data_IF_524050941427
#
_entry.id   IF_524050941427
#
_cell.length_a   1.000
_cell.length_b   1.000
_cell.length_c   1.000
_cell.angle_alpha   90.00
_cell.angle_beta   90.00
_cell.angle_gamma   90.00
#
_symmetry.space_group_name_H-M   'P 1'
#
loop_
_entity.id
_entity.type
_entity.pdbx_description
1 polymer ?
#
# COMPACT_ATOMS: atom_id res chain seq x y z
N UNK A 1 67.94 -20.40 12.45
CA UNK A 1 66.89 -20.69 12.97
C UNK A 1 65.94 -21.49 11.90
N UNK A 2 65.31 -22.83 12.43
CA UNK A 2 64.55 -23.61 11.10
C UNK A 2 63.48 -22.73 10.71
N UNK A 3 63.09 -22.64 9.79
CA UNK A 3 61.69 -22.07 9.32
C UNK A 3 61.07 -23.18 9.78
N UNK A 4 59.93 -23.14 10.84
CA UNK A 4 58.71 -23.84 11.19
C UNK A 4 57.83 -23.97 9.88
N UNK A 5 57.44 -25.42 9.90
CA UNK A 5 56.16 -25.55 8.87
C UNK A 5 55.01 -24.74 8.52
N UNK A 6 54.55 -24.35 7.55
CA UNK A 6 53.62 -23.34 7.12
C UNK A 6 52.91 -23.94 7.22
N UNK A 7 51.60 -22.70 8.58
CA UNK A 7 50.40 -23.19 8.85
C UNK A 7 49.47 -23.12 7.64
N UNK A 8 48.92 -24.37 7.71
CA UNK A 8 48.20 -24.30 6.56
C UNK A 8 46.61 -25.20 7.39
N UNK A 9 44.82 -24.37 7.30
CA UNK A 9 43.95 -24.47 7.70
C UNK A 9 42.90 -25.34 7.49
N UNK A 10 42.77 -26.53 7.48
CA UNK A 10 42.72 -27.86 6.64
C UNK A 10 40.68 -27.62 6.59
N UNK A 11 39.99 -27.04 5.41
CA UNK A 11 38.84 -26.50 5.09
C UNK A 11 38.31 -27.40 3.86
N UNK A 12 37.23 -27.87 4.38
CA UNK A 12 36.64 -28.49 2.98
C UNK A 12 35.79 -28.31 2.61
N UNK A 13 35.42 -27.90 1.07
CA UNK A 13 33.90 -27.22 0.76
C UNK A 13 33.16 -28.36 -0.49
N UNK A 14 31.77 -27.97 -0.24
CA UNK A 14 31.30 -29.01 -1.31
C UNK A 14 31.56 -28.12 -2.60
N UNK A 15 30.93 -29.25 -3.83
CA UNK A 15 31.31 -28.79 -4.99
C UNK A 15 30.33 -26.98 -5.24
N UNK A 16 29.00 -26.88 -4.81
CA UNK A 16 28.24 -26.08 -4.57
C UNK A 16 28.58 -24.86 -3.99
N UNK A 17 29.43 -25.12 -2.83
CA UNK A 17 29.95 -24.09 -2.57
C UNK A 17 31.13 -23.14 -3.15
N UNK A 18 31.98 -24.38 -3.16
CA UNK A 18 33.00 -24.07 -4.10
C UNK A 18 32.90 -22.95 -5.44
N UNK A 19 31.30 -23.39 -6.24
CA UNK A 19 30.92 -22.88 -7.12
C UNK A 19 30.53 -21.48 -6.92
N UNK A 20 29.20 -21.39 -5.80
CA UNK A 20 29.17 -19.80 -5.28
C UNK A 20 30.45 -18.95 -4.84
N UNK A 21 31.73 -19.44 -4.04
CA UNK A 21 32.51 -19.00 -3.88
C UNK A 21 33.53 -18.36 -5.40
N UNK A 22 33.48 -19.30 -6.34
CA UNK A 22 34.27 -18.91 -7.17
C UNK A 22 33.69 -17.90 -7.75
N UNK A 23 32.07 -17.95 -7.80
CA UNK A 23 30.99 -16.51 -8.02
C UNK A 23 32.30 -15.04 -7.40
N UNK A 24 31.50 -15.25 -6.60
CA UNK A 24 32.10 -13.88 -5.83
C UNK A 24 33.25 -13.72 -5.71
N UNK A 25 34.38 -14.87 -5.91
CA UNK A 25 35.66 -14.11 -6.29
C UNK A 25 36.28 -13.71 -7.33
N UNK A 26 34.73 -13.59 -8.44
CA UNK A 26 35.48 -13.18 -9.50
C UNK A 26 34.46 -12.18 -9.81
N UNK A 27 33.31 -11.74 -9.02
CA UNK A 27 32.39 -10.59 -8.92
C UNK A 27 33.09 -9.12 -8.98
N UNK A 28 32.96 -8.24 -10.03
CA UNK A 28 32.93 -7.25 -10.07
C UNK A 28 32.04 -5.99 -8.85
N UNK A 29 31.19 -6.43 -8.47
CA UNK A 29 29.76 -5.59 -8.32
C UNK A 29 29.49 -6.29 -6.41
N UNK A 30 30.16 -7.18 -6.33
CA UNK A 30 30.38 -7.69 -4.94
C UNK A 30 31.24 -6.73 -4.00
N UNK A 31 30.64 -6.52 -2.65
CA UNK A 31 31.48 -5.93 -1.67
C UNK A 31 32.77 -6.79 -1.59
N UNK A 32 34.30 -5.34 -1.81
CA UNK A 32 35.54 -6.12 -1.70
C UNK A 32 36.00 -6.84 -0.56
N UNK A 33 34.83 -7.03 0.22
CA UNK A 33 35.70 -7.68 1.60
C UNK A 33 34.66 -9.16 1.47
N UNK A 34 33.90 -9.33 0.29
CA UNK A 34 33.38 -10.46 0.45
C UNK A 34 33.83 -11.35 -0.29
N UNK A 35 34.65 -10.48 -1.57
CA UNK A 35 35.80 -11.02 -2.77
C UNK A 35 36.83 -11.76 -2.24
N UNK A 36 37.56 -10.52 -0.97
CA UNK A 36 38.56 -11.05 0.16
C UNK A 36 38.59 -12.21 0.68
N UNK A 37 36.58 -12.56 1.17
CA UNK A 37 37.26 -13.59 2.43
C UNK A 37 36.29 -14.85 1.17
N UNK A 38 35.95 -14.46 -0.09
CA UNK A 38 35.47 -15.91 -0.76
C UNK A 38 36.98 -16.23 -1.33
N UNK A 39 37.85 -15.56 -2.23
CA UNK A 39 39.42 -15.82 -1.79
C UNK A 39 40.30 -16.77 -0.95
N UNK A 40 40.10 -16.36 0.41
CA UNK A 40 40.84 -16.42 1.48
C UNK A 40 40.34 -17.97 1.52
N UNK A 41 38.80 -18.45 1.16
CA UNK A 41 38.12 -19.60 1.73
C UNK A 41 38.44 -20.41 0.30
N UNK A 42 38.45 -20.34 -0.77
CA UNK A 42 39.22 -21.31 -1.98
C UNK A 42 40.05 -21.15 -1.95
N UNK A 43 41.23 -20.66 -1.58
CA UNK A 43 42.70 -21.02 -1.20
C UNK A 43 42.83 -21.89 -0.49
N UNK A 44 42.02 -21.67 1.05
CA UNK A 44 42.34 -22.33 1.87
C UNK A 44 42.04 -23.44 1.89
N UNK A 45 40.94 -24.16 1.34
CA UNK A 45 40.71 -25.25 0.55
C UNK A 45 41.31 -25.95 -0.50
N UNK A 46 42.03 -25.74 -1.06
CA UNK A 46 43.10 -25.79 -1.95
C UNK A 46 44.48 -26.35 -1.19
N UNK A 47 44.55 -25.80 -0.05
CA UNK A 47 45.76 -26.27 0.77
C UNK A 47 47.16 -25.02 0.86
N UNK A 48 46.79 -23.78 0.04
CA UNK A 48 47.68 -22.74 0.17
C UNK A 48 47.68 -22.65 1.86
N UNK A 49 49.22 -22.26 2.18
CA UNK A 49 49.42 -21.58 3.62
C UNK A 49 48.82 -20.44 3.68
N UNK A 50 48.75 -20.00 5.33
CA UNK A 50 47.69 -18.48 5.59
C UNK A 50 48.51 -17.04 5.07
N UNK A 51 50.04 -17.69 5.11
CA UNK A 51 50.72 -16.46 5.07
C UNK A 51 50.71 -15.74 3.45
N UNK A 52 50.73 -17.28 2.33
CA UNK A 52 50.51 -16.85 0.77
C UNK A 52 49.15 -16.14 0.70
N UNK A 53 47.55 -16.96 1.53
CA UNK A 53 46.62 -16.02 1.43
C UNK A 53 46.79 -14.82 2.22
N UNK A 54 47.35 -14.14 2.97
CA UNK A 54 47.62 -13.03 3.22
C UNK A 54 48.00 -12.14 2.24
N UNK A 55 49.43 -12.42 1.45
CA UNK A 55 49.77 -11.69 0.51
C UNK A 55 48.78 -11.21 -0.93
N UNK A 56 48.32 -12.74 -1.34
CA UNK A 56 47.17 -12.35 -2.19
C UNK A 56 46.05 -11.29 -1.95
N UNK A 57 45.63 -11.16 -0.43
CA UNK A 57 44.88 -10.69 -0.36
C UNK A 57 44.69 -9.43 0.49
N UNK A 58 46.37 -9.04 0.30
CA UNK A 58 46.66 -7.91 1.18
C UNK A 58 46.03 -7.51 2.27
N UNK A 59 46.01 -8.85 3.72
CA UNK A 59 45.76 -8.58 4.81
C UNK A 59 46.66 -9.31 5.70
N UNK A 60 46.49 -9.08 6.97
CA UNK A 60 47.82 -9.37 7.66
C UNK A 60 47.43 -10.97 8.20
N UNK A 61 48.36 -11.67 8.05
CA UNK A 61 48.08 -12.95 8.95
C UNK A 61 47.07 -13.45 9.96
N UNK A 62 47.41 -12.82 10.73
CA UNK A 62 46.55 -12.70 12.26
C UNK A 62 44.81 -12.76 11.70
N UNK A 63 44.60 -11.53 10.70
CA UNK A 63 43.45 -11.35 9.92
C UNK A 63 42.99 -12.77 9.10
N UNK A 64 43.76 -13.57 7.93
CA UNK A 64 43.23 -14.47 7.51
C UNK A 64 43.02 -15.44 8.76
N UNK A 65 43.67 -15.58 9.70
CA UNK A 65 43.62 -16.90 10.67
C UNK A 65 42.65 -16.73 11.28
N UNK A 66 42.21 -15.71 11.98
CA UNK A 66 40.86 -15.45 12.69
C UNK A 66 39.79 -15.13 11.67
N UNK A 67 39.72 -14.96 10.41
CA UNK A 67 39.08 -15.48 9.80
C UNK A 67 38.30 -16.88 9.29
N UNK A 68 39.76 -17.51 9.20
CA UNK A 68 39.22 -18.94 8.83
C UNK A 68 38.89 -19.77 9.78
N UNK A 69 39.30 -19.54 11.14
CA UNK A 69 38.58 -19.65 12.13
C UNK A 69 37.24 -19.39 12.43
N UNK A 70 36.81 -18.37 12.12
CA UNK A 70 35.42 -18.19 12.44
C UNK A 70 34.88 -18.74 11.22
N UNK A 71 35.48 -19.31 9.79
CA UNK A 71 34.65 -20.03 8.60
C UNK A 71 34.41 -21.45 9.41
N UNK A 72 35.43 -22.17 10.16
CA UNK A 72 35.61 -23.48 10.44
C UNK A 72 34.27 -23.35 11.76
N UNK A 73 34.22 -22.51 12.53
CA UNK A 73 33.05 -22.42 13.65
C UNK A 73 31.94 -22.44 13.34
N UNK A 74 31.19 -21.42 11.97
CA UNK A 74 29.97 -21.04 11.57
C UNK A 74 29.78 -21.11 9.77
N UNK A 75 30.58 -22.10 9.44
CA UNK A 75 30.36 -22.38 8.04
C UNK A 75 31.13 -21.49 7.06
N UNK A 76 31.58 -21.77 6.18
CA UNK A 76 32.22 -20.97 5.02
C UNK A 76 31.31 -19.86 4.68
N UNK A 77 30.18 -19.87 3.91
CA UNK A 77 29.38 -19.25 3.93
C UNK A 77 28.43 -18.20 4.56
N UNK A 78 28.24 -18.59 5.78
CA UNK A 78 28.20 -17.82 6.55
C UNK A 78 29.17 -16.74 7.33
N UNK A 79 30.42 -17.20 7.04
CA UNK A 79 31.69 -16.40 7.18
C UNK A 79 31.92 -15.26 6.42
N UNK A 80 31.07 -15.32 5.47
CA UNK A 80 31.07 -14.10 4.33
C UNK A 80 30.52 -12.79 5.01
N UNK A 81 29.89 -12.63 5.62
CA UNK A 81 29.15 -11.90 5.95
C UNK A 81 29.38 -11.28 7.79
N UNK A 82 29.31 -10.34 7.75
CA UNK A 82 29.66 -9.31 9.11
C UNK A 82 28.80 -10.10 10.10
N UNK A 83 29.63 -10.35 11.28
CA UNK A 83 28.45 -10.88 12.46
C UNK A 83 27.95 -9.38 13.19
N UNK A 84 26.61 -9.70 13.63
CA UNK A 84 26.22 -8.58 14.30
C UNK A 84 26.71 -8.12 15.23
N UNK A 85 27.79 -7.07 15.49
CA UNK A 85 28.55 -6.92 16.65
C UNK A 85 27.64 -6.45 18.02
N UNK A 86 28.04 -7.26 19.36
CA UNK A 86 27.08 -7.11 20.34
C UNK A 86 26.76 -5.54 20.88
N UNK A 87 27.49 -4.70 20.45
CA UNK A 87 26.91 -3.50 20.62
C UNK A 87 27.46 -3.06 21.89
N UNK A 88 26.54 -1.60 22.00
CA UNK A 88 26.68 -1.19 23.81
C UNK A 88 25.51 -2.45 24.23
N UNK A 89 25.92 -2.95 25.73
CA UNK A 89 24.56 -3.52 26.46
C UNK A 89 23.08 -2.60 26.36
N UNK A 90 22.36 -2.66 26.06
CA UNK A 90 21.03 -2.55 25.78
C UNK A 90 20.60 -2.03 27.61
N UNK A 91 20.00 -0.88 27.63
CA UNK A 91 19.42 -0.09 29.10
C UNK A 91 18.29 -0.50 29.21
N UNK A 92 17.66 -0.53 28.06
CA UNK A 92 16.26 -1.26 28.12
C UNK A 92 16.48 -2.71 28.28
N UNK A 93 16.12 -3.13 29.13
CA UNK A 93 15.63 -5.28 29.35
C UNK A 93 14.53 -5.23 28.57
N UNK A 94 14.61 -6.64 27.90
CA UNK A 94 13.56 -7.52 27.19
C UNK A 94 12.30 -7.27 27.82
N UNK A 95 12.40 -7.04 29.38
CA UNK A 95 10.92 -7.62 30.13
C UNK A 95 10.65 -5.80 30.10
N UNK A 96 11.44 -4.64 30.19
CA UNK A 96 10.52 -3.64 30.17
C UNK A 96 10.19 -3.17 28.73
N UNK A 97 10.67 -3.61 27.73
CA UNK A 97 10.26 -3.80 26.45
C UNK A 97 9.00 -4.48 26.28
N UNK A 98 8.53 -5.31 26.80
CA UNK A 98 7.68 -6.32 26.40
C UNK A 98 6.31 -5.54 27.46
N UNK A 99 6.77 -5.47 28.55
CA UNK A 99 5.38 -4.39 29.34
C UNK A 99 5.22 -3.29 28.43
N UNK A 100 6.27 -2.28 27.83
CA UNK A 100 5.48 -1.28 26.91
C UNK A 100 4.99 -2.01 26.26
N UNK A 101 5.24 -3.10 25.33
CA UNK A 101 4.56 -3.41 24.43
C UNK A 101 3.07 -3.95 24.55
N UNK A 102 2.54 -4.35 25.71
CA UNK A 102 1.72 -4.54 26.55
C UNK A 102 0.96 -4.03 26.84
N UNK A 103 1.43 -2.35 27.13
CA UNK A 103 0.89 -1.29 27.38
C UNK A 103 0.27 -0.77 25.87
N UNK A 104 1.15 -0.92 24.86
CA UNK A 104 0.59 -0.54 23.71
C UNK A 104 -0.71 -1.40 23.18
N UNK A 105 -0.42 -2.68 23.52
CA UNK A 105 -1.59 -3.43 22.87
C UNK A 105 -3.17 -3.11 23.50
N UNK A 106 -3.21 -2.62 24.95
CA UNK A 106 -3.90 -2.46 25.72
C UNK A 106 -4.68 -1.30 25.58
N UNK A 107 -6.03 -0.78 25.46
CA UNK A 107 -6.93 -0.10 25.34
C UNK A 107 -6.32 1.42 26.00
N UNK A 108 -6.21 2.36 26.36
CA UNK A 108 -5.87 3.40 27.60
C UNK A 108 -7.19 3.66 28.27
N UNK A 109 -8.38 3.19 28.07
CA UNK A 109 -9.47 3.49 28.84
C UNK A 109 -9.50 2.17 29.90
N UNK A 110 -9.12 1.40 29.24
CA UNK A 110 -8.99 -0.30 30.10
C UNK A 110 -8.19 -0.45 31.22
N UNK A 111 -6.60 0.60 31.18
CA UNK A 111 -6.03 0.57 32.02
C UNK A 111 -6.10 1.27 33.10
N UNK A 112 -5.83 1.43 34.56
CA UNK A 112 -6.24 2.10 35.93
C UNK A 112 -5.46 3.34 35.45
N UNK A 113 -6.08 4.51 35.70
CA UNK A 113 -5.24 5.75 35.68
C UNK A 113 -5.06 6.13 34.24
N UNK A 114 -5.32 5.33 33.38
CA UNK A 114 -5.23 5.32 32.03
C UNK A 114 -6.07 6.87 31.20
N UNK A 115 -5.71 7.22 30.22
CA UNK A 115 -6.22 8.67 29.89
C UNK A 115 -7.63 8.23 29.38
N UNK A 116 -8.28 9.27 28.73
CA UNK A 116 -9.53 9.25 28.52
C UNK A 116 -9.77 8.76 26.92
N UNK A 117 -9.02 9.08 26.05
CA UNK A 117 -8.35 8.87 24.66
C UNK A 117 -8.79 7.34 24.36
N UNK A 118 -9.46 6.87 23.16
CA UNK A 118 -9.51 5.82 22.76
C UNK A 118 -8.62 5.15 21.98
N UNK A 119 -7.52 5.55 21.56
CA UNK A 119 -6.16 5.18 21.16
C UNK A 119 -5.18 5.90 21.92
N UNK A 120 -4.02 5.05 21.99
CA UNK A 120 -2.69 6.29 22.52
C UNK A 120 -2.18 6.77 20.85
N UNK A 121 -1.44 7.89 21.58
CA UNK A 121 -0.65 8.65 21.22
C UNK A 121 0.33 8.09 21.34
N UNK A 122 1.86 8.31 20.90
CA UNK A 122 3.56 8.12 21.37
C UNK A 122 3.38 9.13 23.22
N UNK A 123 3.04 10.18 22.82
CA UNK A 123 2.88 10.98 23.78
C UNK A 123 2.30 10.47 24.89
N UNK A 124 1.15 10.52 24.84
CA UNK A 124 0.15 9.70 25.84
C UNK A 124 0.59 8.31 26.32
N UNK A 125 1.71 7.47 25.59
CA UNK A 125 2.04 6.43 26.63
C UNK A 125 3.36 6.50 26.85
N UNK A 126 4.39 7.30 26.21
CA UNK A 126 5.21 7.82 26.88
C UNK A 126 5.01 8.78 27.82
N UNK A 127 4.04 9.03 28.08
CA UNK A 127 3.76 9.53 30.15
C UNK A 127 3.62 8.89 30.56
N UNK A 128 2.46 8.16 30.15
CA UNK A 128 1.91 6.62 30.97
C UNK A 128 3.07 5.64 31.70
N UNK A 129 3.86 5.23 30.36
CA UNK A 129 5.32 4.64 31.03
C UNK A 129 5.97 5.25 32.12
N UNK A 130 6.13 6.20 31.59
CA UNK A 130 7.20 6.72 33.03
C UNK A 130 6.28 7.16 34.13
N UNK A 131 4.97 7.57 34.32
CA UNK A 131 4.28 7.45 35.48
C UNK A 131 4.24 6.24 36.26
N UNK A 132 4.25 5.39 35.49
CA UNK A 132 4.34 3.57 36.15
C UNK A 132 5.68 2.52 36.14
N UNK A 133 6.69 3.92 35.42
CA UNK A 133 8.06 3.04 35.65
C UNK A 133 8.51 2.85 36.49
N UNK A 134 8.54 3.27 37.79
CA UNK A 134 8.87 2.84 39.65
C UNK A 134 8.59 1.48 39.80
N UNK A 135 6.72 1.33 39.73
CA UNK A 135 5.95 0.77 40.29
C UNK A 135 6.33 -0.77 39.44
N UNK A 136 6.39 -0.92 38.36
CA UNK A 136 6.77 -1.68 37.46
C UNK A 136 8.50 -2.10 37.92
N UNK A 137 9.25 -1.71 38.92
CA UNK A 137 10.97 -1.78 38.84
C UNK A 137 11.32 -1.55 37.67
N UNK A 138 11.00 -0.36 36.36
CA UNK A 138 11.79 -0.18 35.81
C UNK A 138 11.87 1.21 35.82
N UNK A 139 12.04 1.86 36.63
CA UNK A 139 12.11 3.32 37.24
C UNK A 139 13.75 3.96 36.65
N UNK A 140 14.51 3.02 36.62
CA UNK A 140 16.05 3.64 35.86
C UNK A 140 16.11 3.48 34.37
N UNK A 141 15.31 2.48 33.59
CA UNK A 141 15.57 2.46 32.18
C UNK A 141 14.30 3.61 31.27
N UNK A 142 13.21 3.22 31.82
CA UNK A 142 12.12 3.93 31.38
C UNK A 142 11.23 5.23 32.09
N UNK A 143 11.66 5.51 33.27
CA UNK A 143 11.35 6.75 33.85
C UNK A 143 11.62 7.81 33.76
N UNK A 144 12.64 7.70 32.56
CA UNK A 144 12.76 9.34 31.72
C UNK A 144 12.70 8.63 29.96
N UNK A 145 11.68 7.74 29.61
CA UNK A 145 11.92 7.59 28.45
C UNK A 145 10.86 8.63 27.16
N UNK A 146 11.96 8.57 26.38
CA UNK A 146 11.10 9.66 25.26
C UNK A 146 10.19 9.19 24.49
N UNK A 147 9.53 9.87 23.70
CA UNK A 147 8.62 9.83 22.38
C UNK A 147 9.43 8.49 21.40
N UNK A 148 10.65 9.06 21.17
CA UNK A 148 11.12 7.97 20.75
C UNK A 148 11.70 6.81 21.20
N UNK A 149 12.18 6.87 22.08
CA UNK A 149 12.49 5.37 22.65
C UNK A 149 11.30 4.48 22.75
N UNK A 150 9.78 4.79 23.00
CA UNK A 150 8.54 4.09 23.23
C UNK A 150 8.68 3.84 21.40
N UNK A 151 8.59 4.65 20.73
CA UNK A 151 8.37 4.55 19.22
C UNK A 151 9.52 2.93 18.53
N UNK A 152 10.79 3.20 19.25
CA UNK A 152 11.77 2.31 18.75
C UNK A 152 11.37 0.99 19.22
N UNK A 153 10.81 1.49 20.64
CA UNK A 153 10.45 -0.23 21.39
C UNK A 153 8.96 -0.46 20.29
N UNK A 154 7.93 -0.31 19.81
CA UNK A 154 6.95 -0.61 19.20
C UNK A 154 7.35 -0.79 17.70
N UNK A 155 8.36 -0.18 16.93
CA UNK A 155 8.65 -0.53 15.80
C UNK A 155 9.31 -1.39 15.55
N UNK A 156 9.99 -2.09 16.77
CA UNK A 156 10.62 -3.62 16.74
C UNK A 156 9.77 -4.75 17.06
N UNK A 157 8.48 -4.27 17.24
CA UNK A 157 6.98 -5.37 17.70
C UNK A 157 6.16 -4.89 16.54
N UNK A 158 6.49 -4.17 15.27
CA UNK A 158 5.55 -3.49 14.56
C UNK A 158 4.71 -3.09 14.83
N UNK A 159 4.24 -2.59 16.06
CA UNK A 159 3.21 -2.28 16.81
C UNK A 159 2.76 -0.55 16.71
N UNK A 160 1.29 -0.54 16.31
CA UNK A 160 1.00 0.59 15.97
C UNK A 160 -0.01 1.15 16.68
N UNK A 161 -0.12 1.89 17.91
CA UNK A 161 -1.30 1.80 18.46
C UNK A 161 -2.30 3.11 18.21
N UNK A 162 -1.73 3.94 17.69
CA UNK A 162 -2.06 5.26 17.22
C UNK A 162 -2.97 4.96 15.78
N UNK A 163 -3.14 3.57 15.62
CA UNK A 163 -3.72 3.55 13.78
C UNK A 163 -4.54 2.62 13.89
N UNK A 164 -5.80 2.96 13.40
CA UNK A 164 -7.15 2.15 13.02
C UNK A 164 -6.77 1.55 11.67
N UNK A 165 -7.06 -0.18 11.48
CA UNK A 165 -7.30 -0.60 10.57
C UNK A 165 -8.47 -1.10 10.54
N UNK A 166 -9.92 -0.68 9.52
CA UNK A 166 -10.96 -1.67 9.52
C UNK A 166 -10.78 -3.11 8.89
N UNK A 167 -11.57 -3.94 9.34
CA UNK A 167 -11.83 -4.89 9.05
C UNK A 167 -13.30 -5.68 9.31
N UNK A 168 -13.55 -6.24 8.48
CA UNK A 168 -15.01 -7.12 8.34
C UNK A 168 -14.92 -8.17 9.12
N UNK A 169 -15.34 -8.54 10.23
CA UNK A 169 -15.76 -9.41 11.22
C UNK A 169 -16.88 -10.27 10.65
N UNK A 170 -18.01 -9.96 9.92
CA UNK A 170 -18.95 -10.64 9.75
C UNK A 170 -19.18 -10.13 8.14
N UNK A 171 -18.38 -11.89 7.33
CA UNK A 171 -19.08 -11.58 5.56
C UNK A 171 -20.58 -12.31 5.52
N UNK A 172 -21.39 -11.11 4.87
CA UNK A 172 -22.31 -12.05 4.66
C UNK A 172 -23.06 -13.07 3.55
N UNK A 173 -23.40 -14.07 4.00
CA UNK A 173 -23.52 -15.39 2.98
C UNK A 173 -22.98 -15.24 1.72
N UNK A 174 -23.48 -13.97 0.99
CA UNK A 174 -22.75 -13.95 -0.09
C UNK A 174 -21.81 -13.44 -0.74
N UNK A 175 -21.01 -12.86 0.13
CA UNK A 175 -19.72 -12.31 0.40
C UNK A 175 -19.37 -12.43 -1.01
N UNK A 176 -18.49 -14.28 -0.60
CA UNK A 176 -17.49 -14.87 -1.48
C UNK A 176 -18.16 -14.64 -2.94
N UNK A 177 -19.19 -14.80 -2.87
CA UNK A 177 -19.85 -15.23 -4.60
C UNK A 177 -19.84 -14.12 -5.23
N UNK A 178 -20.13 -12.67 -4.94
CA UNK A 178 -20.28 -11.36 -4.93
C UNK A 178 -18.73 -11.22 -5.53
N UNK A 179 -18.05 -11.33 -4.55
CA UNK A 179 -16.27 -10.84 -4.79
C UNK A 179 -15.43 -11.84 -6.26
N UNK A 180 -16.11 -12.99 -6.03
CA UNK A 180 -15.65 -14.22 -7.12
C UNK A 180 -16.31 -13.40 -8.37
N UNK A 181 -17.75 -13.15 -8.52
CA UNK A 181 -18.34 -12.64 -9.65
C UNK A 181 -17.39 -11.48 -10.05
N UNK A 182 -17.45 -9.88 -9.54
CA UNK A 182 -16.24 -9.10 -9.60
C UNK A 182 -15.20 -9.46 -10.04
N UNK A 183 -14.40 -10.32 -9.63
CA UNK A 183 -13.12 -11.26 -9.72
C UNK A 183 -12.95 -11.83 -11.40
N UNK A 184 -13.49 -12.18 -11.49
CA UNK A 184 -14.08 -12.89 -12.79
C UNK A 184 -14.06 -11.85 -13.81
N UNK A 185 -15.14 -11.40 -13.84
CA UNK A 185 -15.15 -9.63 -14.65
C UNK A 185 -13.99 -8.67 -14.98
N UNK A 186 -13.52 -8.63 -13.90
CA UNK A 186 -12.45 -7.95 -13.92
C UNK A 186 -10.75 -8.80 -14.42
N UNK A 187 -10.57 -10.15 -14.44
CA UNK A 187 -10.35 -10.98 -15.17
C UNK A 187 -10.51 -11.23 -16.76
N UNK A 188 -11.98 -11.21 -17.20
CA UNK A 188 -12.23 -11.00 -18.49
C UNK A 188 -11.92 -9.88 -18.75
N UNK A 189 -11.89 -8.09 -18.46
CA UNK A 189 -11.50 -7.13 -18.61
C UNK A 189 -9.50 -7.18 -18.99
N UNK A 190 -9.36 -7.99 -18.26
CA UNK A 190 -7.43 -8.24 -18.54
C UNK A 190 -7.28 -9.36 -19.73
N UNK A 191 -7.91 -9.85 -19.82
CA UNK A 191 -8.10 -10.63 -21.16
C UNK A 191 -8.44 -10.00 -22.28
N UNK A 192 -9.41 -9.35 -22.63
CA UNK A 192 -9.51 -8.37 -23.58
C UNK A 192 -8.85 -7.12 -23.63
N UNK A 193 -8.26 -6.61 -22.80
CA UNK A 193 -7.09 -5.37 -22.72
C UNK A 193 -5.86 -5.99 -23.62
N UNK A 194 -5.37 -7.37 -23.01
CA UNK A 194 -3.95 -8.27 -23.71
C UNK A 194 -4.64 -8.27 -25.40
N UNK A 195 -5.99 -8.59 -25.31
CA UNK A 195 -6.38 -9.31 -27.14
C UNK A 195 -6.15 -7.72 -27.63
N UNK A 196 -6.70 -6.53 -27.00
CA UNK A 196 -6.44 -5.61 -27.87
C UNK A 196 -5.25 -5.30 -28.23
N UNK A 197 -4.21 -5.02 -27.01
CA UNK A 197 -3.16 -4.28 -27.31
C UNK A 197 -2.44 -5.54 -28.45
N UNK A 198 -2.84 -6.45 -28.60
CA UNK A 198 -2.21 -7.81 -29.99
C UNK A 198 -2.41 -7.46 -30.94
N UNK A 199 -3.94 -6.93 -31.35
CA UNK A 199 -4.24 -6.40 -32.46
C UNK A 199 -4.72 -5.29 -32.72
N UNK A 200 -3.04 -4.42 -33.50
CA UNK A 200 -3.22 -2.85 -33.85
C UNK A 200 -4.26 -2.46 -34.51
N UNK A 201 -4.94 -1.42 -33.40
CA UNK A 201 -5.98 -1.16 -34.09
C UNK A 201 -7.05 -1.07 -34.35
N UNK A 202 -7.81 -2.12 -33.18
CA UNK A 202 -9.20 -2.75 -33.01
C UNK A 202 -10.06 -2.09 -32.25
N UNK A 203 -11.25 -1.71 -32.64
CA UNK A 203 -12.37 -1.16 -31.41
C UNK A 203 -13.09 -2.30 -30.71
N UNK A 204 -13.45 -2.30 -29.45
CA UNK A 204 -13.62 -2.88 -28.09
C UNK A 204 -14.08 -4.15 -28.95
N UNK A 205 -13.24 -5.47 -28.59
CA UNK A 205 -13.63 -7.12 -28.76
C UNK A 205 -15.05 -7.18 -28.31
N UNK A 206 -15.44 -8.05 -29.06
CA UNK A 206 -16.74 -8.75 -28.98
C UNK A 206 -17.68 -7.85 -28.79
N UNK A 207 -18.18 -6.98 -28.68
CA UNK A 207 -19.49 -5.72 -28.42
C UNK A 207 -19.67 -5.82 -27.05
N UNK A 208 -18.72 -5.86 -25.99
CA UNK A 208 -18.67 -5.54 -24.90
C UNK A 208 -17.87 -4.74 -23.90
N UNK A 209 -18.93 -3.84 -23.41
CA UNK A 209 -18.95 -2.71 -22.76
C UNK A 209 -18.62 -3.10 -20.82
N UNK A 210 -17.83 -2.81 -20.00
CA UNK A 210 -17.68 -2.80 -18.69
C UNK A 210 -17.23 -1.69 -18.18
N UNK A 211 -18.52 -1.17 -16.97
CA UNK A 211 -18.48 0.21 -16.30
C UNK A 211 -18.38 -0.21 -14.81
N UNK A 212 -17.45 0.84 -14.27
CA UNK A 212 -17.32 0.73 -12.62
C UNK A 212 -18.16 1.89 -12.77
N UNK A 213 -19.20 1.55 -11.71
CA UNK A 213 -19.99 2.65 -11.64
C UNK A 213 -19.92 3.35 -9.87
N UNK A 214 -20.51 4.61 -9.80
CA UNK A 214 -20.30 5.11 -8.28
C UNK A 214 -21.09 6.17 -8.17
N UNK A 215 -21.80 6.67 -6.85
CA UNK A 215 -22.06 8.27 -6.41
C UNK A 215 -21.07 8.51 -5.60
N UNK A 216 -20.57 10.00 -6.17
CA UNK A 216 -19.97 10.87 -4.80
C UNK A 216 -21.19 11.91 -4.31
N UNK A 217 -21.68 11.58 -3.61
CA UNK A 217 -22.55 12.63 -3.08
C UNK A 217 -21.65 13.72 -2.01
N UNK A 218 -22.67 14.67 -2.03
CA UNK A 218 -22.18 16.01 -1.15
C UNK A 218 -20.66 16.74 -1.32
N UNK A 219 -20.39 16.78 -2.62
CA UNK A 219 -19.14 17.64 -2.88
C UNK A 219 -19.66 18.85 -2.90
N UNK A 220 -19.12 19.87 -1.76
CA UNK A 220 -19.31 21.36 -1.06
C UNK A 220 -18.86 22.11 -2.26
N UNK A 221 -19.62 23.29 -2.55
CA UNK A 221 -19.20 24.33 -3.15
C UNK A 221 -19.05 25.29 -2.16
N UNK A 222 -17.88 25.31 -1.73
CA UNK A 222 -17.16 26.53 -0.94
C UNK A 222 -16.44 27.50 -1.01
N UNK A 223 -16.88 28.87 -0.93
CA UNK A 223 -16.28 30.12 -1.14
C UNK A 223 -15.56 30.81 -0.28
N UNK A 224 -14.56 31.67 -0.35
CA UNK A 224 -13.79 32.27 0.65
C UNK A 224 -14.32 33.90 0.72
N UNK A 225 -14.14 34.14 2.09
CA UNK A 225 -14.75 36.04 2.45
C UNK A 225 -13.93 36.39 1.63
N UNK A 226 -12.54 36.26 2.15
CA UNK A 226 -11.47 37.33 1.29
C UNK A 226 -10.59 36.47 0.54
N UNK A 227 -9.98 37.03 -0.43
CA UNK A 227 -8.82 36.75 -1.30
C UNK A 227 -8.06 35.49 -0.46
N UNK A 228 -7.20 34.82 -0.89
CA UNK A 228 -6.22 34.22 -0.69
C UNK A 228 -4.96 34.98 -1.08
N UNK A 229 -4.07 34.77 -0.18
CA UNK A 229 -3.07 35.69 0.00
C UNK A 229 -1.52 34.54 -0.58
N UNK A 230 -1.08 34.76 -1.58
CA UNK A 230 -0.07 33.97 -2.11
C UNK A 230 1.40 33.74 -1.64
N UNK A 231 1.80 32.82 -1.57
CA UNK A 231 3.12 32.33 -1.26
C UNK A 231 4.43 33.75 -1.66
N UNK A 232 5.09 34.09 -0.75
CA UNK A 232 5.84 35.48 -0.69
C UNK A 232 7.38 34.69 -0.08
N UNK A 233 8.54 35.62 -0.38
CA UNK A 233 9.75 34.92 0.32
C UNK A 233 9.88 35.52 1.76
N UNK A 234 10.08 34.66 2.22
CA UNK A 234 9.60 34.44 4.07
C UNK A 234 8.71 34.57 4.43
N UNK A 235 7.31 33.52 3.83
CA UNK A 235 6.32 33.46 3.89
C UNK A 235 5.54 32.41 2.70
N UNK A 236 6.13 31.17 2.99
CA UNK A 236 6.16 29.77 2.02
C UNK A 236 4.94 29.34 1.05
N UNK A 237 3.75 29.76 2.71
CA UNK A 237 2.23 29.29 2.42
C UNK A 237 1.74 29.93 1.61
N UNK A 238 0.46 29.47 1.17
CA UNK A 238 -0.73 30.51 0.70
C UNK A 238 -1.76 30.59 2.14
N UNK A 239 -1.75 31.59 2.50
CA UNK A 239 -2.55 32.13 3.56
C UNK A 239 -4.24 32.09 2.86
N UNK A 240 -5.00 31.50 3.65
CA UNK A 240 -6.21 31.27 3.34
C UNK A 240 -7.46 31.83 4.46
N UNK A 241 -8.13 32.62 4.56
CA UNK A 241 -8.85 32.81 5.43
C UNK A 241 -9.63 31.66 6.25
N UNK A 242 -9.72 32.00 7.58
CA UNK A 242 -10.82 30.68 8.31
C UNK A 242 -12.25 30.63 8.17
N UNK A 243 -12.78 31.85 7.81
CA UNK A 243 -13.98 31.65 7.20
C UNK A 243 -14.21 31.45 5.81
N UNK A 244 -15.57 31.02 5.80
CA UNK A 244 -15.70 30.45 3.99
C UNK A 244 -17.50 30.81 4.47
N UNK A 245 -17.74 30.78 3.02
CA UNK A 245 -19.52 30.74 2.92
C UNK A 245 -19.49 29.52 1.66
N UNK A 246 -20.94 28.54 2.68
CA UNK A 246 -20.90 27.13 1.93
C UNK A 246 -22.53 27.84 0.35
N UNK A 247 -21.68 27.44 -0.24
CA UNK A 247 -23.29 27.48 -1.24
C UNK A 247 -23.93 26.33 -1.50
N UNK A 248 -23.73 25.44 -1.03
CA UNK A 248 -24.85 24.02 -1.15
C UNK A 248 -23.55 22.97 -1.91
N UNK A 249 -24.18 21.90 -2.16
CA UNK A 249 -23.50 20.47 -2.40
C UNK A 249 -24.10 20.51 -3.99
N UNK A 250 -23.24 19.62 -4.86
CA UNK A 250 -23.70 18.65 -5.66
C UNK A 250 -22.97 17.00 -5.39
N UNK A 251 -23.75 15.95 -5.81
CA UNK A 251 -24.00 14.70 -6.09
C UNK A 251 -23.04 14.36 -7.57
N UNK A 252 -21.95 13.88 -7.99
CA UNK A 252 -21.50 12.66 -9.02
C UNK A 252 -21.84 11.77 -9.44
N UNK A 253 -22.59 11.60 -9.86
CA UNK A 253 -22.88 9.91 -10.28
C UNK A 253 -21.88 9.80 -11.60
N UNK A 254 -20.92 8.42 -11.34
CA UNK A 254 -19.87 8.40 -12.79
C UNK A 254 -19.62 7.19 -12.93
N UNK A 255 -19.18 6.42 -14.18
CA UNK A 255 -18.71 5.28 -14.32
C UNK A 255 -17.49 5.30 -15.12
N UNK A 256 -16.36 4.91 -15.26
CA UNK A 256 -15.41 4.47 -16.09
C UNK A 256 -15.01 2.84 -16.76
N UNK A 257 -15.18 3.57 -17.99
CA UNK A 257 -14.73 2.31 -19.08
C UNK A 257 -13.81 1.61 -19.06
N UNK A 258 -14.03 0.42 -17.98
CA UNK A 258 -12.45 -0.16 -17.71
C UNK A 258 -11.35 -0.36 -19.22
N UNK A 259 -12.14 -1.01 -20.10
CA UNK A 259 -11.37 -0.89 -21.46
C UNK A 259 -10.46 0.01 -21.91
N UNK A 260 -11.29 1.78 -21.99
CA UNK A 260 -11.01 2.78 -23.11
C UNK A 260 -10.06 3.26 -21.25
N UNK A 261 -10.42 3.49 -20.13
CA UNK A 261 -10.59 4.25 -18.99
C UNK A 261 -11.13 5.61 -19.30
N UNK A 262 -12.17 5.75 -20.36
CA UNK A 262 -13.11 6.99 -20.30
C UNK A 262 -14.31 7.16 -19.55
N UNK A 263 -14.28 8.47 -18.58
CA UNK A 263 -15.07 8.52 -17.57
C UNK A 263 -16.58 9.11 -18.06
N UNK A 264 -17.57 8.80 -17.96
CA UNK A 264 -19.04 9.00 -18.33
C UNK A 264 -19.32 9.46 -16.88
N UNK A 265 -19.81 10.97 -16.79
CA UNK A 265 -20.69 11.66 -15.68
C UNK A 265 -22.12 12.03 -15.83
N UNK A 266 -22.65 12.24 -14.77
CA UNK A 266 -23.60 13.46 -14.73
C UNK A 266 -23.88 13.95 -13.20
N UNK A 267 -24.11 15.20 -13.03
CA UNK A 267 -23.95 16.24 -12.13
C UNK A 267 -25.25 16.43 -11.74
N UNK A 268 -25.51 16.28 -10.30
CA UNK A 268 -26.94 16.63 -9.88
C UNK A 268 -26.89 17.25 -8.66
N UNK A 269 -27.90 17.95 -8.18
CA UNK A 269 -28.00 18.62 -6.51
C UNK A 269 -27.89 17.04 -5.95
N UNK A 270 -29.02 16.43 -6.13
CA UNK A 270 -28.78 15.27 -5.25
C UNK A 270 -28.76 13.81 -6.35
N UNK A 271 -28.39 12.88 -5.69
CA UNK A 271 -28.63 11.29 -6.86
C UNK A 271 -30.05 10.59 -6.19
N UNK A 272 -31.03 10.52 -6.92
CA UNK A 272 -32.47 9.46 -6.98
C UNK A 272 -32.42 8.82 -8.13
N UNK A 273 -33.60 7.74 -7.94
CA UNK A 273 -33.08 6.54 -8.49
C UNK A 273 -33.83 7.05 -10.26
N UNK A 274 -34.56 8.10 -10.33
CA UNK A 274 -34.34 8.73 -11.79
C UNK A 274 -32.96 9.30 -12.12
N UNK A 275 -32.39 9.81 -11.27
CA UNK A 275 -30.71 10.68 -12.07
C UNK A 275 -30.15 9.20 -12.39
N UNK A 276 -30.17 7.92 -11.58
CA UNK A 276 -29.19 6.45 -12.12
C UNK A 276 -29.78 6.10 -13.46
N UNK A 277 -31.39 6.46 -13.61
CA UNK A 277 -31.80 5.35 -15.07
C UNK A 277 -31.19 7.22 -16.59
N UNK A 278 -31.36 8.13 -15.74
CA UNK A 278 -30.58 9.07 -16.69
C UNK A 278 -29.45 8.68 -17.53
N UNK A 279 -28.69 8.23 -15.97
CA UNK A 279 -26.97 7.75 -16.32
C UNK A 279 -26.64 6.66 -17.21
N UNK A 280 -27.88 5.78 -17.13
CA UNK A 280 -28.09 4.30 -17.79
C UNK A 280 -28.40 5.01 -19.15
N UNK A 281 -29.10 5.67 -19.43
CA UNK A 281 -29.80 6.28 -20.69
C UNK A 281 -28.62 7.22 -21.23
N UNK A 282 -27.68 7.77 -20.93
CA UNK A 282 -26.77 8.18 -21.22
C UNK A 282 -25.42 7.16 -21.64
N UNK A 283 -25.29 6.26 -20.74
CA UNK A 283 -24.42 5.09 -21.47
C UNK A 283 -24.86 4.35 -22.20
N UNK A 284 -26.29 4.04 -22.34
CA UNK A 284 -27.10 3.05 -23.88
C UNK A 284 -26.84 4.60 -25.25
N UNK A 285 -26.82 5.38 -24.81
CA UNK A 285 -26.50 6.19 -26.03
C UNK A 285 -25.32 6.29 -26.65
N UNK A 286 -24.52 6.33 -25.51
CA UNK A 286 -22.90 6.25 -26.04
C UNK A 286 -22.55 5.26 -26.92
N UNK A 287 -22.77 3.81 -26.48
CA UNK A 287 -22.56 2.75 -27.56
C UNK A 287 -23.11 2.34 -28.41
N UNK A 288 -22.86 1.42 -29.17
CA UNK A 288 -23.63 0.91 -29.81
C UNK A 288 -24.46 -0.47 -29.77
N UNK A 289 -25.78 -0.40 -30.40
CA UNK A 289 -26.95 -1.19 -30.18
C UNK A 289 -26.53 -2.81 -29.85
N UNK A 290 -25.56 -3.23 -30.43
CA UNK A 290 -25.16 -4.54 -30.54
C UNK A 290 -24.45 -4.83 -28.95
N UNK A 291 -23.94 -3.60 -28.54
CA UNK A 291 -23.23 -4.50 -27.02
C UNK A 291 -23.59 -4.43 -25.98
N UNK A 292 -23.03 -5.22 -25.18
CA UNK A 292 -23.82 -5.90 -23.98
C UNK A 292 -22.45 -4.78 -22.76
N UNK A 293 -23.21 -4.57 -22.17
CA UNK A 293 -22.91 -3.25 -20.50
C UNK A 293 -23.49 -3.60 -19.54
N UNK A 294 -21.99 -4.24 -19.36
CA UNK A 294 -21.59 -4.99 -17.65
C UNK A 294 -21.29 -3.54 -16.70
N UNK A 295 -21.70 -3.99 -15.51
CA UNK A 295 -21.84 -2.75 -14.93
C UNK A 295 -21.59 -2.95 -13.93
N UNK A 296 -20.44 -2.66 -12.71
CA UNK A 296 -19.69 -2.93 -11.43
C UNK A 296 -20.39 -1.68 -10.57
N UNK A 297 -21.23 -2.40 -9.49
CA UNK A 297 -21.82 -0.99 -8.78
C UNK A 297 -22.24 -1.83 -7.33
N UNK A 298 -22.49 -1.07 -6.61
CA UNK A 298 -22.75 -1.20 -4.90
C UNK A 298 -24.24 -1.63 -4.86
N UNK A 299 -24.28 -2.49 -3.54
CA UNK A 299 -25.98 -2.49 -3.18
C UNK A 299 -26.64 -1.09 -2.96
N UNK A 300 -26.72 -0.43 -3.10
CA UNK A 300 -27.74 0.92 -2.85
C UNK A 300 -28.79 0.34 -3.63
N UNK A 301 -29.77 0.82 -2.46
CA UNK A 301 -31.45 0.70 -3.18
C UNK A 301 -32.01 1.05 -4.72
N UNK A 302 -31.20 2.54 -5.03
CA UNK A 302 -31.86 2.78 -6.29
C UNK A 302 -31.32 2.08 -7.57
N UNK A 303 -30.24 1.69 -7.06
CA UNK A 303 -30.05 0.33 -8.69
C UNK A 303 -31.04 -0.71 -8.63
N UNK A 304 -32.09 -0.55 -7.87
CA UNK A 304 -32.76 -1.70 -7.77
C UNK A 304 -34.32 -1.51 -8.06
N UNK A 305 -34.40 -0.27 -7.90
CA UNK A 305 -35.70 0.59 -7.55
C UNK A 305 -36.61 0.12 -8.88
N UNK A 306 -37.97 0.30 -8.94
CA UNK A 306 -39.25 0.01 -9.83
C UNK A 306 -38.75 1.01 -11.07
N UNK A 307 -38.15 2.00 -10.73
CA UNK A 307 -38.14 2.79 -12.25
C UNK A 307 -36.69 2.36 -13.09
N UNK A 308 -35.74 1.78 -12.24
CA UNK A 308 -34.86 1.51 -13.05
C UNK A 308 -34.94 0.20 -13.33
N UNK A 309 -35.71 -0.88 -12.66
CA UNK A 309 -36.40 -2.26 -13.56
C UNK A 309 -37.11 -1.57 -14.67
N UNK A 310 -38.25 -0.81 -14.33
CA UNK A 310 -38.93 -0.21 -15.90
C UNK A 310 -38.09 0.23 -16.77
N UNK A 311 -36.95 1.06 -16.59
CA UNK A 311 -35.82 1.28 -17.87
C UNK A 311 -35.49 -0.08 -18.32
N UNK A 312 -34.35 -0.92 -17.43
CA UNK A 312 -34.11 -2.52 -17.80
C UNK A 312 -35.34 -2.92 -18.52
N UNK A 313 -36.44 -3.19 -17.99
CA UNK A 313 -37.01 -4.04 -19.14
C UNK A 313 -37.14 -3.70 -20.49
N UNK A 314 -36.91 -2.35 -20.80
CA UNK A 314 -37.32 -1.85 -22.02
C UNK A 314 -36.16 -2.19 -22.86
N UNK A 315 -34.46 -2.69 -21.91
CA UNK A 315 -33.63 -2.58 -22.66
C UNK A 315 -33.09 -4.06 -22.51
N UNK A 316 -33.88 -5.07 -22.55
CA UNK A 316 -33.68 -6.72 -22.32
C UNK A 316 -32.36 -7.52 -22.75
N UNK A 317 -31.91 -7.80 -22.14
CA UNK A 317 -30.17 -8.50 -22.65
C UNK A 317 -29.36 -7.88 -22.88
N UNK A 318 -29.60 -5.84 -22.62
CA UNK A 318 -28.33 -5.23 -22.59
C UNK A 318 -27.72 -4.43 -21.52
N UNK A 319 -28.05 -4.62 -20.41
CA UNK A 319 -27.47 -4.17 -19.34
C UNK A 319 -27.37 -5.31 -18.22
N UNK A 320 -26.37 -6.06 -17.80
CA UNK A 320 -26.24 -6.62 -16.51
C UNK A 320 -25.39 -6.10 -15.42
N UNK A 321 -26.16 -5.99 -14.35
CA UNK A 321 -25.19 -5.24 -13.36
C UNK A 321 -24.54 -6.83 -12.23
N UNK A 322 -23.42 -6.61 -11.84
CA UNK A 322 -22.40 -7.13 -10.84
C UNK A 322 -22.51 -6.14 -9.58
N UNK A 323 -23.08 -7.06 -8.84
CA UNK A 323 -23.13 -6.35 -7.42
C UNK A 323 -21.89 -6.40 -6.46
N UNK A 324 -21.26 -5.73 -6.48
CA UNK A 324 -19.91 -5.89 -4.80
C UNK A 324 -20.80 -5.90 -3.41
N UNK A 325 -19.73 -7.24 -2.85
CA UNK A 325 -20.37 -7.40 -1.16
C UNK A 325 -20.47 -6.60 -0.88
N UNK A 326 -21.23 -6.65 0.29
CA UNK A 326 -21.35 -5.53 1.13
C UNK A 326 -20.60 -5.15 1.82
N UNK A 327 -20.23 -3.82 2.70
CA UNK A 327 -18.76 -3.14 2.90
C UNK A 327 -17.19 -3.79 2.19
N UNK A 328 -17.78 -4.08 0.36
CA UNK A 328 -16.58 -4.43 -0.29
C UNK A 328 -16.42 -2.84 -1.30
N UNK A 329 -16.66 -2.11 -0.89
CA UNK A 329 -16.48 -0.95 -1.72
C UNK A 329 -15.18 -0.92 -2.51
N UNK A 330 -14.18 -0.88 -1.67
CA UNK A 330 -12.77 -1.45 -2.72
C UNK A 330 -12.68 -2.42 -3.29
N UNK A 331 -13.06 -2.98 -3.83
CA UNK A 331 -13.75 -3.32 -5.20
C UNK A 331 -14.56 -2.96 -6.25
N UNK A 332 -15.02 -1.82 -5.61
CA UNK A 332 -15.17 -1.05 -7.09
C UNK A 332 -14.06 0.12 -7.29
N UNK A 333 -13.79 -0.10 -8.71
CA UNK A 333 -12.45 0.84 -9.34
C UNK A 333 -12.96 2.06 -8.95
N UNK A 334 -14.27 2.69 -9.53
CA UNK A 334 -14.22 3.83 -9.45
C UNK A 334 -14.04 4.66 -7.86
N UNK A 335 -14.23 3.96 -6.70
CA UNK A 335 -12.89 4.69 -5.69
C UNK A 335 -12.22 5.26 -5.94
N UNK A 336 -11.50 4.75 -6.87
CA UNK A 336 -10.07 5.15 -7.16
C UNK A 336 -9.87 6.51 -7.47
N UNK A 337 -11.21 6.02 -8.83
CA UNK A 337 -10.94 7.77 -9.48
C UNK A 337 -11.52 8.78 -8.54
N UNK A 338 -12.69 8.64 -7.62
CA UNK A 338 -13.30 9.95 -7.10
C UNK A 338 -12.28 10.15 -6.12
N UNK A 339 -11.04 9.07 -5.53
CA UNK A 339 -9.99 9.31 -4.58
C UNK A 339 -9.15 10.37 -5.52
N UNK A 340 -8.52 10.19 -6.97
CA UNK A 340 -7.53 11.08 -7.22
C UNK A 340 -8.52 12.17 -7.44
N UNK A 341 -9.97 12.47 -8.08
CA UNK A 341 -10.65 13.63 -7.68
C UNK A 341 -10.31 14.01 -6.95
N UNK A 342 -10.58 14.03 -5.61
CA UNK A 342 -10.73 14.52 -4.11
C UNK A 342 -9.56 14.96 -3.70
N UNK A 343 -7.98 14.34 -4.32
CA UNK A 343 -6.94 14.56 -4.50
C UNK A 343 -6.65 16.61 -5.41
N UNK A 344 -6.70 15.62 -6.67
CA UNK A 344 -6.22 16.77 -7.34
C UNK A 344 -6.76 17.62 -8.26
N UNK A 345 -8.21 17.26 -7.57
CA UNK A 345 -8.87 18.63 -8.30
C UNK A 345 -10.49 19.39 -7.23
N UNK A 346 -10.60 18.87 -6.25
CA UNK A 346 -11.19 19.06 -4.77
C UNK A 346 -10.37 20.08 -3.55
N UNK A 347 -9.32 19.22 -3.32
CA UNK A 347 -8.47 19.68 -2.68
C UNK A 347 -8.09 20.94 -2.28
N UNK A 348 -8.58 21.82 -1.75
CA UNK A 348 -8.13 23.24 -1.29
C UNK A 348 -9.15 24.04 -2.20
N UNK A 349 -10.11 23.50 -3.36
CA UNK A 349 -11.44 24.41 -3.81
C UNK A 349 -11.72 25.48 -3.51
N UNK A 350 -11.96 26.39 -3.94
CA UNK A 350 -13.04 27.59 -3.23
C UNK A 350 -13.78 28.30 -4.51
N UNK A 351 -14.73 28.06 -4.38
CA UNK A 351 -16.20 28.75 -6.02
C UNK A 351 -17.09 29.34 -5.43
N UNK A 352 -17.62 30.28 -6.07
CA UNK A 352 -18.44 31.02 -5.70
C UNK A 352 -19.94 30.68 -5.99
N UNK A 353 -20.58 29.13 -6.51
CA UNK A 353 -21.73 29.01 -6.87
C UNK A 353 -21.10 27.74 -6.98
N UNK A 354 -22.81 27.08 -7.29
CA UNK A 354 -22.72 25.31 -7.36
C UNK A 354 -22.19 25.39 -8.89
N UNK A 355 -22.91 26.24 -9.30
CA UNK A 355 -22.62 26.18 -10.77
C UNK A 355 -21.19 26.18 -11.57
N UNK A 356 -20.27 27.12 -10.75
CA UNK A 356 -18.86 26.88 -11.07
C UNK A 356 -18.56 26.16 -10.08
N UNK A 357 -19.07 24.89 -9.40
CA UNK A 357 -18.27 23.85 -9.13
C UNK A 357 -18.46 22.93 -10.19
N UNK A 358 -19.59 22.55 -10.63
CA UNK A 358 -19.98 22.07 -11.81
C UNK A 358 -19.27 22.11 -12.81
N UNK A 359 -19.07 23.51 -13.19
CA UNK A 359 -18.12 23.61 -14.76
C UNK A 359 -16.86 23.06 -14.43
N UNK A 360 -16.53 23.13 -13.00
CA UNK A 360 -14.72 22.99 -12.36
C UNK A 360 -14.85 21.32 -12.96
N UNK A 361 -15.48 20.71 -12.50
CA UNK A 361 -15.76 19.35 -12.26
C UNK A 361 -16.03 18.80 -13.54
N UNK A 362 -16.83 19.31 -14.88
CA UNK A 362 -16.83 18.90 -15.87
C UNK A 362 -15.33 19.10 -16.88
N UNK A 363 -15.11 20.19 -16.51
CA UNK A 363 -14.07 20.58 -17.36
C UNK A 363 -12.50 19.65 -16.29
N UNK A 364 -12.14 19.12 -15.23
CA UNK A 364 -11.46 18.33 -15.22
C UNK A 364 -11.41 16.91 -15.11
N UNK A 365 -12.68 16.83 -15.36
CA UNK A 365 -13.21 15.27 -16.11
C UNK A 365 -12.99 14.96 -17.60
N UNK A 366 -13.36 16.03 -18.25
CA UNK A 366 -12.90 16.16 -19.44
C UNK A 366 -11.49 16.23 -20.00
N UNK A 367 -10.93 16.92 -19.36
CA UNK A 367 -9.48 16.96 -19.11
C UNK A 367 -8.65 15.83 -18.98
N UNK A 368 -9.49 14.71 -17.89
CA UNK A 368 -9.21 13.17 -17.68
C UNK A 368 -9.36 12.22 -19.36
N UNK A 369 -10.50 12.66 -20.03
CA UNK A 369 -11.07 11.62 -20.71
C UNK A 369 -10.14 12.03 -22.24
N UNK A 370 -9.15 13.57 -21.85
CA UNK A 370 -8.18 14.09 -23.40
C UNK A 370 -7.47 12.49 -23.25
N UNK A 371 -6.82 12.09 -22.09
CA UNK A 371 -6.03 11.11 -22.09
C UNK A 371 -6.51 10.00 -21.32
N UNK A 372 -7.46 9.50 -21.82
CA UNK A 372 -7.48 8.36 -20.52
C UNK A 372 -6.85 7.36 -20.06
N UNK A 373 -6.76 6.75 -19.12
CA UNK A 373 -6.19 6.09 -18.83
C UNK A 373 -6.57 4.57 -18.63
N UNK A 374 -6.57 3.15 -19.32
CA UNK A 374 -7.20 2.10 -18.64
C UNK A 374 -6.93 1.94 -17.63
N UNK A 375 -7.90 1.24 -16.87
CA UNK A 375 -8.07 0.88 -15.52
C UNK A 375 -6.70 -0.92 -15.16
N UNK A 376 -5.94 -0.69 -15.12
CA UNK A 376 -4.62 -2.13 -14.72
C UNK A 376 -4.86 -2.51 -13.10
N UNK A 377 -5.84 -3.32 -13.45
CA UNK A 377 -5.90 -4.31 -11.98
C UNK A 377 -4.95 -4.85 -12.33
N UNK A 378 -4.04 -4.93 -10.32
CA UNK A 378 -2.86 -5.42 -10.22
C UNK A 378 -2.63 -6.62 -9.00
N UNK A 379 -3.92 -6.80 -8.68
CA UNK A 379 -4.21 -8.14 -7.82
C UNK A 379 -3.92 -9.69 -8.67
N UNK A 380 -3.59 -10.47 -8.54
CA UNK A 380 -3.40 -11.90 -8.62
C UNK A 380 -4.77 -12.54 -8.27
N UNK A 381 -5.20 -13.48 -8.69
CA UNK A 381 -6.31 -14.18 -8.40
C UNK A 381 -6.28 -14.61 -7.05
N UNK A 382 -4.77 -15.28 -6.70
CA UNK A 382 -4.53 -16.27 -6.04
C UNK A 382 -4.27 -14.92 -4.52
N UNK A 383 -3.65 -13.64 -4.81
CA UNK A 383 -3.20 -12.70 -3.87
C UNK A 383 -4.99 -12.72 -2.86
N UNK A 384 -5.75 -12.25 -3.98
CA UNK A 384 -7.24 -12.08 -3.41
C UNK A 384 -7.76 -12.96 -2.72
N UNK A 385 -7.15 -14.27 -3.10
CA UNK A 385 -7.92 -15.62 -2.11
C UNK A 385 -7.40 -16.01 -1.22
N UNK A 386 -6.16 -15.15 -0.59
CA UNK A 386 -4.99 -15.25 0.38
C UNK A 386 -5.73 -13.98 1.01
N UNK A 387 -6.23 -12.70 0.74
CA UNK A 387 -6.44 -11.56 1.26
C UNK A 387 -7.69 -11.65 2.08
N UNK A 388 -8.86 -12.29 0.82
CA UNK A 388 -9.73 -12.73 1.42
C UNK A 388 -9.82 -13.61 2.68
N UNK A 389 -9.20 -14.96 2.56
CA UNK A 389 -8.48 -15.64 3.80
C UNK A 389 -8.07 -14.86 4.99
N UNK A 390 -7.38 -13.87 4.56
CA UNK A 390 -6.31 -13.12 5.80
C UNK A 390 -7.22 -12.45 6.48
N UNK A 391 -8.77 -11.57 5.92
CA UNK A 391 -9.44 -11.37 6.50
C UNK A 391 -10.27 -11.88 7.50
N UNK A 392 -9.75 -13.35 7.52
CA UNK A 392 -10.82 -14.53 8.54
C UNK A 392 -9.32 -14.18 9.84
#
# INVERSE_FOLDING_TARGET
MPRGRPVVTPLTLTPEQVASLTQIANSRTAEHRQVQRARILLGAASGKPQKELAEEVQLSVSAVARFLRKALQIGPMMALEDLKRSGRPATISDDARTWVRSLACTPPKDLPDGPTQALWSMETLAAYVRKHAEEQRYGESLGKASKSTIWTILEEGEIKPHRIRYYLEKKGPDFEAKAREVLLLYKRVEIDLRFIDTLEGSSQPNGTVYISYDEKPGIQAIGNIHDDRPPQPGKGFTRRDYEYRRHGTLSLLAGIDLITGKVHSLIRERHKSSDFVDFLRMIDATYADECRIFIVLDNHSIHTSKETRAYLDTRKGRFQFIFTPKHASWLNLIEAFFSKMARQSLRGLRVNSKDELRDHITKWIDETNEDPVPFRWRWKLDEVHELINSLN
#
